data_IF_279132713644
#
_entry.id   IF_279132713644
#
_cell.length_a   1.000
_cell.length_b   1.000
_cell.length_c   1.000
_cell.angle_alpha   90.00
_cell.angle_beta   90.00
_cell.angle_gamma   90.00
#
_symmetry.space_group_name_H-M   'P 1'
#
loop_
_entity.id
_entity.type
_entity.pdbx_description
1 polymer ?
#
# COMPACT_ATOMS: atom_id res chain seq x y z
N UNK A 1 7.33 32.77 22.11
CA UNK A 1 6.59 32.12 21.60
C UNK A 1 7.03 31.75 20.57
N UNK A 2 7.52 30.18 20.34
CA UNK A 2 8.29 29.55 19.00
C UNK A 2 7.72 29.62 17.90
N UNK A 3 7.54 29.99 16.97
CA UNK A 3 7.18 29.85 15.40
C UNK A 3 7.68 28.29 15.40
N UNK A 4 6.68 27.43 15.71
CA UNK A 4 7.02 25.99 14.86
C UNK A 4 6.84 26.02 13.62
N UNK A 5 7.60 26.31 12.67
CA UNK A 5 7.94 25.63 11.60
C UNK A 5 7.00 24.72 11.04
N UNK A 6 5.26 25.46 10.45
CA UNK A 6 4.41 24.52 9.75
C UNK A 6 5.21 24.01 8.88
N UNK A 7 5.34 22.66 9.24
CA UNK A 7 5.36 21.40 7.90
C UNK A 7 3.98 21.76 7.01
N UNK A 8 4.59 21.69 5.51
CA UNK A 8 3.16 21.89 4.78
C UNK A 8 2.43 20.32 4.94
N UNK A 9 1.06 20.25 5.23
CA UNK A 9 0.37 19.12 4.84
C UNK A 9 0.48 18.76 3.64
N UNK A 10 0.21 17.38 3.77
CA UNK A 10 0.15 16.53 3.11
C UNK A 10 -1.36 16.93 1.70
N UNK A 11 -2.65 17.98 2.16
CA UNK A 11 -3.38 18.30 1.41
C UNK A 11 -3.10 19.89 0.21
N UNK A 12 -2.18 20.19 1.26
CA UNK A 12 -1.27 21.29 0.43
C UNK A 12 -0.43 21.43 -1.02
N UNK A 13 -0.06 19.89 -1.31
CA UNK A 13 0.02 19.74 -2.85
C UNK A 13 -0.74 19.84 -3.65
N UNK A 14 -2.23 19.78 -3.09
CA UNK A 14 -3.22 20.74 -4.22
C UNK A 14 -3.91 22.18 -4.05
N UNK A 15 -2.80 23.15 -3.46
CA UNK A 15 -2.97 24.49 -2.67
C UNK A 15 -3.46 25.08 -4.63
N UNK A 16 -3.22 26.09 -3.71
CA UNK A 16 -3.90 27.68 -4.51
C UNK A 16 -3.06 27.16 -6.06
N UNK A 17 -1.40 27.09 -5.83
CA UNK A 17 -0.32 27.03 -6.87
C UNK A 17 -0.56 25.97 -7.77
N UNK A 18 -0.83 25.09 -7.57
CA UNK A 18 -1.49 24.03 -8.21
C UNK A 18 -2.76 24.02 -9.35
N UNK A 19 -3.36 24.78 -8.10
CA UNK A 19 -4.90 24.92 -9.31
C UNK A 19 -4.72 25.92 -10.43
N UNK A 20 -3.66 27.16 -10.19
CA UNK A 20 -3.31 27.75 -11.17
C UNK A 20 -2.87 27.01 -12.38
N UNK A 21 -1.84 26.10 -12.04
CA UNK A 21 -1.13 25.40 -12.40
C UNK A 21 -2.16 24.52 -13.86
N UNK A 22 -3.18 23.79 -12.99
CA UNK A 22 -4.47 23.24 -13.68
C UNK A 22 -4.88 24.11 -14.95
N UNK A 23 -5.36 25.29 -13.98
CA UNK A 23 -5.95 26.15 -14.72
C UNK A 23 -5.04 26.64 -16.37
N UNK A 24 -3.81 27.09 -16.04
CA UNK A 24 -2.67 27.32 -16.97
C UNK A 24 -2.95 26.24 -17.97
N UNK A 25 -2.59 25.37 -17.68
CA UNK A 25 -3.02 24.02 -19.03
C UNK A 25 -4.08 23.92 -19.35
N UNK A 26 -4.76 24.14 -19.19
CA UNK A 26 -6.35 23.79 -19.61
C UNK A 26 -6.79 25.16 -20.67
N UNK A 27 -6.02 26.03 -20.18
CA UNK A 27 -6.16 27.65 -21.21
C UNK A 27 -5.35 27.51 -22.55
N UNK A 28 -3.70 27.24 -22.55
CA UNK A 28 -2.85 26.41 -23.22
C UNK A 28 -3.94 25.38 -24.20
N UNK A 29 -4.09 24.77 -23.46
CA UNK A 29 -4.66 23.29 -24.51
C UNK A 29 -5.76 23.53 -25.07
N UNK A 30 -6.98 24.77 -25.15
CA UNK A 30 -7.86 24.77 -25.61
C UNK A 30 -8.54 26.20 -25.12
N UNK A 31 -8.84 27.38 -26.40
CA UNK A 31 -9.57 28.33 -26.13
C UNK A 31 -10.86 28.42 -25.75
N UNK A 32 -11.50 27.56 -25.65
CA UNK A 32 -12.98 26.90 -24.96
C UNK A 32 -12.62 26.68 -23.50
N UNK A 33 -11.55 26.33 -22.78
CA UNK A 33 -11.72 25.82 -21.46
C UNK A 33 -11.81 27.95 -21.07
N UNK A 34 -12.38 27.44 -19.77
CA UNK A 34 -13.11 28.40 -19.03
C UNK A 34 -12.57 28.93 -17.75
N UNK A 35 -10.80 29.19 -18.31
CA UNK A 35 -9.98 29.29 -17.39
C UNK A 35 -10.15 29.83 -15.87
N UNK A 36 -11.24 31.24 -16.22
CA UNK A 36 -11.53 32.29 -15.29
C UNK A 36 -13.05 32.03 -14.34
N UNK A 37 -13.31 30.36 -14.77
CA UNK A 37 -14.71 29.92 -13.99
C UNK A 37 -14.30 28.40 -13.23
N UNK A 38 -13.17 28.17 -14.07
CA UNK A 38 -12.30 27.23 -13.43
C UNK A 38 -11.59 27.72 -11.48
N UNK A 39 -10.34 28.76 -12.04
CA UNK A 39 -10.22 29.07 -11.05
C UNK A 39 -11.21 29.36 -9.51
N UNK A 40 -12.47 30.24 -10.18
CA UNK A 40 -13.22 30.58 -9.07
C UNK A 40 -13.61 29.52 -8.24
N UNK A 41 -14.03 28.57 -9.28
CA UNK A 41 -14.87 27.10 -8.81
C UNK A 41 -13.99 26.45 -7.90
N UNK A 42 -12.64 26.08 -8.46
CA UNK A 42 -11.83 25.01 -7.97
C UNK A 42 -10.87 26.09 -6.07
N UNK A 43 -11.33 27.14 -6.49
CA UNK A 43 -10.14 27.98 -4.97
C UNK A 43 -11.47 28.05 -3.63
N UNK A 44 -12.84 27.90 -4.23
CA UNK A 44 -13.67 28.41 -3.36
C UNK A 44 -13.95 26.88 -2.10
N UNK A 45 -13.59 27.26 -1.31
CA UNK A 45 -14.08 26.35 -0.03
C UNK A 45 -12.83 25.56 0.12
N UNK A 46 -11.87 25.69 -0.70
CA UNK A 46 -10.28 24.52 -1.07
C UNK A 46 -9.53 24.62 0.38
N UNK A 47 -9.82 25.32 1.01
CA UNK A 47 -9.01 25.36 2.49
C UNK A 47 -8.97 23.96 3.18
N UNK A 48 -10.94 23.93 3.53
CA UNK A 48 -11.52 23.17 4.76
C UNK A 48 -11.37 21.70 4.03
N UNK A 49 -10.89 21.01 2.73
CA UNK A 49 -10.81 20.07 2.24
C UNK A 49 -9.64 19.30 2.55
N UNK A 50 -9.85 17.53 2.51
CA UNK A 50 -8.45 16.88 2.64
C UNK A 50 -7.94 16.96 1.70
N UNK A 51 -6.69 15.91 1.19
CA UNK A 51 -6.26 15.95 -0.21
C UNK A 51 -7.42 14.94 -1.18
N UNK A 52 -7.96 14.28 -0.99
CA UNK A 52 -8.81 13.14 -1.70
C UNK A 52 -10.18 13.64 -1.99
N UNK A 53 -10.76 15.04 -1.16
CA UNK A 53 -11.59 16.06 -1.09
C UNK A 53 -10.89 16.96 -2.42
N UNK A 54 -9.81 17.26 -2.32
CA UNK A 54 -9.08 18.14 -3.46
C UNK A 54 -9.18 17.90 -4.56
N UNK A 55 -8.78 16.39 -4.79
CA UNK A 55 -8.78 15.62 -5.99
C UNK A 55 -10.81 15.82 -6.62
N UNK A 56 -11.54 15.34 -5.75
CA UNK A 56 -12.82 15.70 -6.47
C UNK A 56 -13.27 17.01 -6.78
N UNK A 57 -13.24 17.78 -6.05
CA UNK A 57 -13.59 19.14 -6.14
C UNK A 57 -12.96 19.81 -7.20
N UNK A 58 -11.76 19.53 -7.70
CA UNK A 58 -10.91 20.25 -8.61
C UNK A 58 -11.53 19.27 -10.18
N UNK A 59 -12.01 17.91 -10.08
CA UNK A 59 -12.56 17.48 -11.16
C UNK A 59 -14.21 18.00 -11.44
N UNK A 60 -14.67 18.18 -10.59
CA UNK A 60 -15.92 18.80 -10.25
C UNK A 60 -15.77 20.35 -11.04
N UNK A 61 -14.94 21.05 -10.75
CA UNK A 61 -14.45 22.65 -11.58
C UNK A 61 -14.32 22.62 -12.69
N UNK A 62 -13.20 21.51 -13.26
CA UNK A 62 -13.11 20.87 -14.68
C UNK A 62 -14.54 20.57 -15.41
N UNK A 63 -15.48 19.91 -14.67
CA UNK A 63 -16.82 19.56 -15.38
C UNK A 63 -16.91 21.08 -16.15
N UNK A 64 -17.11 22.22 -14.90
CA UNK A 64 -17.40 23.33 -15.24
C UNK A 64 -17.09 24.07 -16.26
N UNK A 65 -15.38 23.76 -16.10
CA UNK A 65 -14.96 24.69 -17.56
C UNK A 65 -14.40 24.16 -18.59
N UNK A 66 -14.72 22.65 -18.95
CA UNK A 66 -14.69 22.43 -19.69
C UNK A 66 -16.24 22.32 -21.00
N UNK A 67 -15.30 21.52 -22.15
CA UNK A 67 -17.33 21.82 -22.79
C UNK A 67 -17.98 20.58 -22.13
N UNK A 68 -19.19 20.70 -22.44
CA UNK A 68 -20.13 19.31 -22.34
C UNK A 68 -20.59 18.70 -23.25
N UNK A 69 -19.67 18.22 -24.50
CA UNK A 69 -19.25 16.76 -25.07
C UNK A 69 -18.27 16.33 -24.66
N UNK A 70 -18.58 15.36 -24.03
CA UNK A 70 -17.51 14.89 -23.32
C UNK A 70 -16.40 14.35 -24.05
N UNK A 71 -16.33 14.30 -25.32
CA UNK A 71 -15.81 13.72 -26.55
C UNK A 71 -14.25 14.92 -26.64
N UNK A 72 -15.15 15.90 -26.61
CA UNK A 72 -14.17 17.49 -26.95
C UNK A 72 -13.31 17.79 -25.50
N UNK A 73 -14.34 17.75 -23.88
CA UNK A 73 -13.75 17.13 -23.02
C UNK A 73 -12.55 16.64 -22.71
N UNK A 74 -12.51 15.56 -23.10
CA UNK A 74 -11.48 14.62 -22.83
C UNK A 74 -10.57 14.60 -23.96
N UNK A 75 -10.14 14.77 -25.00
CA UNK A 75 -9.71 15.38 -25.28
C UNK A 75 -8.34 16.97 -25.15
N UNK A 76 -9.51 17.55 -24.17
CA UNK A 76 -8.56 18.82 -23.54
C UNK A 76 -7.79 18.31 -22.74
N UNK A 77 -8.55 17.33 -21.52
CA UNK A 77 -8.06 16.65 -20.01
C UNK A 77 -6.47 15.60 -21.00
N UNK A 78 -6.74 15.31 -21.86
CA UNK A 78 -5.73 14.60 -22.41
C UNK A 78 -4.51 15.39 -22.65
N UNK A 79 -4.36 16.45 -23.33
CA UNK A 79 -3.56 17.92 -23.69
C UNK A 79 -3.26 18.51 -22.44
N UNK A 80 -3.84 18.74 -21.44
CA UNK A 80 -3.71 19.21 -19.99
C UNK A 80 -2.60 18.64 -19.09
N UNK A 81 -2.95 16.83 -19.23
CA UNK A 81 -2.08 16.00 -18.58
C UNK A 81 -0.59 16.63 -18.63
N UNK A 82 0.05 16.46 -19.72
CA UNK A 82 1.50 17.02 -19.91
C UNK A 82 2.16 17.66 -19.54
N UNK A 83 1.30 18.73 -19.40
CA UNK A 83 1.75 20.30 -18.42
C UNK A 83 1.90 20.40 -16.65
N UNK A 84 1.40 19.13 -16.38
CA UNK A 84 1.05 19.15 -14.72
C UNK A 84 2.14 18.66 -14.47
N UNK A 85 2.78 19.19 -13.13
CA UNK A 85 4.22 19.27 -12.07
C UNK A 85 3.85 18.41 -11.40
N UNK A 86 3.21 17.56 -10.92
CA UNK A 86 2.57 17.05 -9.64
C UNK A 86 1.78 15.61 -9.99
N UNK A 87 1.42 14.40 -9.50
CA UNK A 87 0.67 13.54 -9.93
C UNK A 87 -0.66 13.30 -9.00
N UNK A 88 -0.73 14.04 -7.89
CA UNK A 88 -1.81 14.30 -7.78
C UNK A 88 -3.15 15.56 -8.35
N UNK A 89 -2.43 16.56 -9.17
CA UNK A 89 -2.67 17.06 -10.06
C UNK A 89 -3.46 16.18 -10.84
N UNK A 90 -2.47 15.49 -11.79
CA UNK A 90 -2.63 14.56 -12.65
C UNK A 90 -4.37 13.72 -12.05
N UNK A 91 -4.05 13.08 -10.91
CA UNK A 91 -5.21 12.53 -10.57
C UNK A 91 -6.66 12.39 -10.49
N UNK A 92 -6.49 14.30 -10.13
CA UNK A 92 -7.83 15.41 -10.18
C UNK A 92 -8.31 15.30 -11.86
N UNK A 93 -7.21 15.63 -12.61
CA UNK A 93 -7.73 15.32 -14.06
C UNK A 93 -7.97 13.52 -14.37
N UNK A 94 -7.76 12.73 -14.10
CA UNK A 94 -8.08 11.27 -14.16
C UNK A 94 -9.67 10.83 -13.20
N UNK A 95 -10.06 11.76 -12.20
CA UNK A 95 -11.21 12.28 -11.67
C UNK A 95 -11.83 11.95 -12.02
N UNK A 96 -11.86 13.56 -13.18
CA UNK A 96 -12.81 13.95 -13.96
C UNK A 96 -13.31 13.07 -15.08
N UNK A 97 -12.56 12.10 -15.46
CA UNK A 97 -12.78 11.03 -16.53
C UNK A 97 -13.92 10.06 -15.67
N UNK A 98 -13.70 9.83 -14.83
CA UNK A 98 -14.03 8.84 -13.34
C UNK A 98 -15.39 9.37 -13.18
N UNK A 99 -15.90 10.71 -13.01
CA UNK A 99 -16.93 10.94 -12.73
C UNK A 99 -18.27 11.42 -13.60
N UNK A 100 -17.49 11.68 -15.11
CA UNK A 100 -18.57 12.29 -16.50
C UNK A 100 -17.94 10.76 -18.06
N UNK A 101 -17.37 10.08 -17.42
CA UNK A 101 -17.16 8.88 -18.35
C UNK A 101 -17.96 7.91 -18.07
N UNK A 102 -18.79 7.96 -17.61
CA UNK A 102 -19.65 6.06 -17.48
C UNK A 102 -20.05 5.75 -18.38
N UNK A 103 -20.64 6.76 -18.85
CA UNK A 103 -21.62 6.30 -20.84
C UNK A 103 -20.98 6.56 -21.57
N UNK A 104 -19.44 6.23 -21.37
CA UNK A 104 -18.12 6.48 -22.45
C UNK A 104 -17.22 5.85 -22.47
N UNK A 105 -17.71 4.25 -21.82
CA UNK A 105 -16.46 3.45 -21.18
C UNK A 105 -15.51 3.09 -22.02
N UNK A 106 -15.16 3.09 -23.51
CA UNK A 106 -14.07 2.58 -24.63
C UNK A 106 -13.03 3.62 -24.24
N UNK A 107 -13.62 5.30 -24.32
CA UNK A 107 -13.35 6.17 -24.79
C UNK A 107 -12.88 6.42 -23.54
N UNK A 108 -13.46 6.40 -21.77
CA UNK A 108 -12.88 6.38 -20.73
C UNK A 108 -11.62 6.00 -20.20
N UNK A 109 -11.54 4.14 -20.57
CA UNK A 109 -10.82 3.36 -20.31
C UNK A 109 -9.54 3.67 -21.39
N UNK A 110 -9.46 4.13 -22.36
CA UNK A 110 -8.27 4.55 -23.27
C UNK A 110 -7.77 5.82 -22.70
N UNK A 111 -8.36 6.81 -22.44
CA UNK A 111 -7.82 8.01 -21.46
C UNK A 111 -7.42 7.52 -20.03
N UNK A 112 -8.04 6.72 -19.51
CA UNK A 112 -7.33 6.39 -17.90
C UNK A 112 -6.29 5.79 -18.17
N UNK A 113 -5.74 4.98 -19.72
CA UNK A 113 -4.52 3.81 -19.93
C UNK A 113 -3.66 5.68 -19.93
N UNK A 114 -3.75 6.16 -20.66
CA UNK A 114 -3.16 7.01 -21.25
C UNK A 114 -2.49 8.15 -20.05
N UNK A 115 -3.48 8.61 -19.30
CA UNK A 115 -3.51 9.40 -18.50
C UNK A 115 -2.50 8.84 -16.98
N UNK A 116 -2.80 7.69 -16.95
CA UNK A 116 -2.25 6.99 -15.49
C UNK A 116 -0.85 7.37 -15.85
N UNK A 117 -0.09 7.45 -16.50
CA UNK A 117 1.58 7.64 -16.59
C UNK A 117 1.67 9.07 -16.00
N UNK A 118 0.68 10.21 -15.68
CA UNK A 118 1.50 11.31 -15.06
C UNK A 118 1.05 11.55 -13.47
N UNK A 119 -0.06 10.71 -13.33
CA UNK A 119 -0.10 10.28 -11.72
C UNK A 119 -0.06 8.46 -11.50
N UNK A 120 -1.41 8.81 -10.80
CA UNK A 120 -2.32 7.53 -11.33
C UNK A 120 -3.91 7.36 -11.40
N UNK A 121 -4.46 6.22 -12.18
CA UNK A 121 -5.49 6.50 -12.78
C UNK A 121 -6.19 5.07 -11.49
N UNK A 122 -5.93 5.17 -10.62
CA UNK A 122 -5.99 4.06 -9.79
C UNK A 122 -7.34 3.70 -8.78
N UNK A 123 -7.67 5.42 -9.17
CA UNK A 123 -9.05 5.29 -8.10
C UNK A 123 -10.21 5.92 -9.32
N UNK A 124 -9.75 6.17 -10.35
CA UNK A 124 -10.67 6.87 -11.50
C UNK A 124 -11.27 5.22 -12.29
N UNK A 125 -10.34 4.80 -12.17
CA UNK A 125 -10.62 3.04 -12.84
C UNK A 125 -12.00 2.47 -12.00
N UNK A 126 -12.15 2.41 -10.75
CA UNK A 126 -13.13 2.05 -9.77
C UNK A 126 -14.04 2.30 -9.83
N UNK A 127 -14.70 3.28 -10.57
CA UNK A 127 -16.54 3.43 -10.89
C UNK A 127 -16.39 2.26 -11.92
N UNK A 128 -15.42 2.56 -12.77
CA UNK A 128 -15.87 1.36 -13.61
C UNK A 128 -16.10 0.01 -13.77
N UNK A 129 -15.40 -0.44 -12.59
CA UNK A 129 -15.39 -1.73 -11.71
C UNK A 129 -16.47 -2.21 -11.07
N UNK A 130 -17.22 -0.48 -10.45
CA UNK A 130 -18.41 -1.00 -9.59
C UNK A 130 -19.05 -1.25 -10.81
N UNK A 131 -19.63 -0.43 -11.45
CA UNK A 131 -20.41 -0.88 -12.70
C UNK A 131 -20.60 -1.76 -13.64
N UNK A 132 -19.62 -2.21 -14.17
CA UNK A 132 -19.43 -3.74 -15.04
C UNK A 132 -18.18 -4.27 -14.88
N UNK A 133 -18.06 -4.83 -13.66
CA UNK A 133 -16.62 -5.59 -13.52
C UNK A 133 -16.08 -6.46 -14.48
N UNK A 134 -16.99 -7.15 -15.17
CA UNK A 134 -16.38 -8.49 -15.94
C UNK A 134 -16.04 -7.83 -17.18
N UNK A 135 -16.28 -6.81 -18.01
CA UNK A 135 -16.12 -5.81 -18.70
C UNK A 135 -14.79 -5.15 -18.49
N UNK A 136 -14.74 -4.47 -17.43
CA UNK A 136 -13.51 -3.51 -17.49
C UNK A 136 -12.35 -4.70 -16.43
N UNK A 137 -12.48 -5.46 -15.93
CA UNK A 137 -11.42 -6.62 -15.62
C UNK A 137 -10.76 -7.02 -17.35
N UNK A 138 -11.73 -7.87 -17.79
CA UNK A 138 -11.18 -8.12 -19.44
C UNK A 138 -10.18 -6.81 -20.37
N UNK A 139 -10.99 -5.63 -19.45
CA UNK A 139 -9.95 -4.88 -20.42
C UNK A 139 -8.07 -4.40 -19.73
N UNK A 140 -8.33 -4.31 -18.71
CA UNK A 140 -7.80 -4.10 -17.21
C UNK A 140 -6.63 -5.20 -17.41
N UNK A 141 -6.98 -6.78 -18.12
CA UNK A 141 -6.18 -7.78 -18.30
C UNK A 141 -5.49 -7.65 -19.79
N UNK A 142 -6.18 -6.73 -20.93
CA UNK A 142 -5.07 -6.37 -22.17
C UNK A 142 -4.04 -5.60 -21.44
N UNK A 143 -4.43 -4.80 -20.77
CA UNK A 143 -3.06 -3.74 -19.74
C UNK A 143 -2.12 -4.31 -20.21
N UNK A 144 -2.46 -5.47 -19.04
CA UNK A 144 -0.85 -6.34 -19.26
C UNK A 144 0.06 -6.58 -19.39
N UNK A 145 0.02 -6.53 -20.75
CA UNK A 145 0.66 -6.65 -22.47
C UNK A 145 1.36 -5.09 -22.56
N UNK A 146 0.72 -4.03 -21.86
CA UNK A 146 0.83 -2.70 -22.72
C UNK A 146 2.98 -2.43 -22.25
N UNK A 147 2.96 -1.94 -23.17
CA UNK A 147 4.91 -1.51 -22.66
C UNK A 147 4.78 -0.60 -21.85
N UNK A 148 3.71 0.36 -21.61
CA UNK A 148 4.39 1.03 -20.57
C UNK A 148 3.72 0.58 -18.83
N UNK A 149 4.95 0.80 -17.94
CA UNK A 149 4.61 -0.02 -16.73
C UNK A 149 3.73 0.10 -16.16
N UNK A 150 3.08 1.77 -16.30
CA UNK A 150 2.17 2.39 -15.50
C UNK A 150 1.11 1.87 -15.91
N UNK A 151 0.75 1.57 -17.35
CA UNK A 151 -0.74 0.83 -17.52
C UNK A 151 -1.12 -0.85 -16.60
N UNK A 152 0.70 -1.32 -16.97
CA UNK A 152 -0.01 -2.42 -16.33
C UNK A 152 0.33 -2.59 -14.48
N UNK A 153 1.12 -1.55 -14.11
CA UNK A 153 0.72 -1.25 -12.58
C UNK A 153 -0.54 -0.99 -12.53
N UNK A 154 -1.54 0.29 -13.24
CA UNK A 154 -2.93 -0.20 -13.08
C UNK A 154 -3.68 -0.69 -13.42
N UNK A 155 -3.22 -1.76 -14.10
CA UNK A 155 -4.15 -2.58 -14.49
C UNK A 155 -4.39 -3.69 -12.71
N UNK A 156 -3.01 -3.78 -12.12
CA UNK A 156 -2.83 -4.41 -10.93
C UNK A 156 -3.17 -3.59 -9.89
N UNK A 157 -3.30 -2.18 -9.50
CA UNK A 157 -3.56 -1.87 -8.71
C UNK A 157 -5.04 -1.52 -8.39
N UNK A 158 -5.67 -0.86 -9.63
CA UNK A 158 -6.73 -0.25 -9.75
C UNK A 158 -7.85 -1.32 -9.52
N UNK A 159 -7.53 -2.55 -9.51
CA UNK A 159 -8.35 -3.93 -9.21
C UNK A 159 -8.56 -4.42 -7.87
N UNK A 160 -7.38 -4.02 -7.02
CA UNK A 160 -7.25 -4.06 -5.48
C UNK A 160 -8.45 -4.19 -4.47
N UNK A 161 -8.72 -5.27 -3.95
CA UNK A 161 -9.46 -5.21 -2.96
C UNK A 161 -9.67 -4.55 -1.74
N UNK A 162 -8.86 -4.21 -1.56
CA UNK A 162 -8.41 -3.60 -0.60
C UNK A 162 -7.12 -2.34 -0.61
N UNK A 163 -7.86 -1.16 -1.50
CA UNK A 163 -6.80 -0.09 -1.96
C UNK A 163 -7.04 0.69 -0.90
N UNK A 164 -6.05 1.15 -0.33
CA UNK A 164 -6.35 2.78 0.57
C UNK A 164 -6.67 3.93 -0.19
N UNK A 165 -7.23 4.19 0.88
CA UNK A 165 -8.22 6.16 0.15
C UNK A 165 -9.01 6.01 -0.97
N UNK A 166 -9.26 4.66 -1.40
CA UNK A 166 -10.63 4.32 -2.76
C UNK A 166 -11.62 3.89 -1.83
N UNK A 167 -12.69 3.94 -2.39
CA UNK A 167 -14.00 3.11 -2.78
C UNK A 167 -13.96 2.11 -2.86
N UNK A 168 -14.97 1.59 -1.69
CA UNK A 168 -14.80 -0.14 -2.07
C UNK A 168 -15.53 -0.27 -3.54
N UNK A 169 -15.31 -1.38 -4.14
CA UNK A 169 -15.75 -2.11 -5.51
C UNK A 169 -16.43 -3.39 -4.90
N UNK A 170 -17.79 -2.82 -4.93
CA UNK A 170 -18.50 -4.20 -4.06
C UNK A 170 -18.29 -5.33 -4.67
N UNK A 171 -17.84 -5.98 -5.91
CA UNK A 171 -17.86 -7.56 -6.77
C UNK A 171 -16.11 -7.39 -6.17
N UNK A 172 -15.10 -6.92 -6.17
CA UNK A 172 -14.01 -7.38 -5.95
C UNK A 172 -13.88 -7.17 -3.90
N UNK A 173 -14.75 -6.77 -3.48
CA UNK A 173 -14.76 -6.83 -1.93
C UNK A 173 -15.62 -8.58 -1.66
N UNK A 174 -16.53 -9.10 -2.52
CA UNK A 174 -17.42 -9.73 -2.35
C UNK A 174 -16.46 -11.24 -2.70
N UNK A 175 -16.13 -11.35 -3.79
CA UNK A 175 -14.54 -12.39 -4.61
C UNK A 175 -13.50 -11.17 -4.27
N UNK A 176 -12.63 -11.76 -4.00
CA UNK A 176 -11.08 -10.74 -4.04
C UNK A 176 -10.20 -11.44 -4.85
N UNK A 177 -10.65 -12.94 -5.32
CA UNK A 177 -9.88 -13.44 -6.74
C UNK A 177 -10.13 -13.06 -7.93
N UNK A 178 -11.27 -12.26 -8.32
CA UNK A 178 -11.73 -11.94 -9.63
C UNK A 178 -10.70 -11.31 -10.39
N UNK A 179 -9.39 -10.51 -9.80
CA UNK A 179 -8.49 -10.06 -10.77
C UNK A 179 -7.41 -11.18 -10.62
N UNK A 180 -7.79 -11.95 -9.99
CA UNK A 180 -6.38 -13.29 -10.30
C UNK A 180 -5.56 -13.74 -11.50
N UNK A 181 -6.54 -13.55 -13.24
CA UNK A 181 -5.90 -13.20 -14.40
C UNK A 181 -5.02 -12.20 -14.52
N UNK A 182 -5.26 -11.11 -14.17
CA UNK A 182 -4.09 -10.14 -14.30
C UNK A 182 -3.08 -10.22 -13.44
N UNK A 183 -2.93 -11.00 -11.77
CA UNK A 183 -1.53 -11.09 -11.07
C UNK A 183 -0.80 -12.38 -11.65
N UNK A 184 -1.75 -12.95 -12.66
CA UNK A 184 -0.68 -14.26 -12.84
C UNK A 184 0.42 -13.92 -14.06
N UNK A 185 -0.93 -12.47 -15.20
CA UNK A 185 -0.08 -12.15 -16.08
C UNK A 185 1.21 -11.67 -15.91
N UNK A 186 1.34 -10.66 -14.55
CA UNK A 186 2.20 -9.79 -14.56
C UNK A 186 3.28 -10.48 -13.56
N UNK A 187 3.28 -11.94 -13.15
CA UNK A 187 4.06 -12.60 -12.10
C UNK A 187 5.30 -12.35 -12.24
N UNK A 188 5.93 -12.53 -13.49
CA UNK A 188 7.29 -11.92 -13.73
C UNK A 188 7.45 -10.71 -14.53
N UNK A 189 6.74 -9.98 -13.95
CA UNK A 189 6.93 -8.51 -14.78
C UNK A 189 7.99 -7.80 -14.99
N UNK A 190 9.11 -7.11 -15.22
CA UNK A 190 10.27 -6.43 -15.25
C UNK A 190 10.29 -5.43 -14.34
N UNK A 191 9.53 -4.82 -14.11
CA UNK A 191 9.04 -3.41 -13.39
C UNK A 191 8.92 -3.80 -12.19
N UNK A 192 9.99 -3.45 -11.19
CA UNK A 192 9.47 -3.27 -9.37
C UNK A 192 8.58 -2.42 -9.34
N UNK A 193 8.16 -1.32 -9.78
CA UNK A 193 6.41 -0.66 -9.85
C UNK A 193 5.49 -1.55 -10.04
N UNK A 194 5.05 -2.41 -10.76
CA UNK A 194 4.11 -3.32 -10.85
C UNK A 194 4.67 -4.62 -10.03
N UNK A 195 5.51 -4.86 -9.95
CA UNK A 195 5.99 -6.34 -8.74
C UNK A 195 5.53 -5.76 -7.05
N UNK A 196 5.71 -4.68 -6.91
CA UNK A 196 5.21 -4.11 -5.73
C UNK A 196 3.38 -4.23 -5.87
N UNK A 197 3.08 -3.63 -7.09
CA UNK A 197 1.45 -3.55 -7.06
C UNK A 197 0.83 -5.17 -6.67
N UNK A 198 1.45 -6.02 -7.44
CA UNK A 198 0.84 -7.24 -7.66
C UNK A 198 1.19 -7.79 -6.31
N UNK A 199 2.33 -7.61 -5.75
CA UNK A 199 2.36 -7.89 -4.00
C UNK A 199 1.53 -7.75 -3.29
N UNK A 200 1.17 -6.61 -3.26
CA UNK A 200 0.51 -5.71 -2.38
C UNK A 200 -0.98 -6.12 -3.00
N UNK A 201 -1.37 -6.21 -4.36
CA UNK A 201 -2.45 -6.82 -4.45
C UNK A 201 -2.98 -8.60 -3.67
N UNK A 202 -2.29 -9.21 -4.09
CA UNK A 202 -1.67 -10.62 -3.46
C UNK A 202 -1.98 -10.76 -1.80
N UNK A 203 -1.44 -9.91 -1.15
CA UNK A 203 -1.28 -9.53 0.67
C UNK A 203 -2.82 -8.97 0.91
N UNK A 204 -3.81 -8.51 -0.39
CA UNK A 204 -4.81 -8.32 0.44
C UNK A 204 -5.73 -9.36 -0.04
N UNK A 205 -5.65 -10.00 -0.71
CA UNK A 205 -6.35 -11.51 -1.03
C UNK A 205 -6.27 -12.03 0.23
N UNK A 206 -5.38 -12.45 0.56
CA UNK A 206 -4.40 -13.08 1.59
C UNK A 206 -5.11 -12.66 2.86
N UNK A 207 -5.14 -11.41 3.19
CA UNK A 207 -6.36 -11.16 4.55
C UNK A 207 -7.58 -11.91 4.96
N UNK A 208 -8.46 -12.02 3.48
CA UNK A 208 -9.59 -12.57 3.67
C UNK A 208 -9.54 -14.30 2.87
N UNK A 209 -8.67 -14.23 1.78
CA UNK A 209 -8.62 -15.86 1.01
C UNK A 209 -7.22 -16.43 1.51
N UNK A 210 -6.71 -16.80 3.12
CA UNK A 210 -5.24 -17.01 2.85
C UNK A 210 -5.17 -18.24 2.06
N UNK A 211 -6.25 -19.73 2.32
CA UNK A 211 -5.65 -20.70 1.91
C UNK A 211 -5.42 -20.74 0.49
N UNK A 212 -6.48 -20.10 -0.39
CA UNK A 212 -6.41 -19.63 -1.64
C UNK A 212 -5.30 -19.50 -2.27
N UNK A 213 -4.77 -17.80 -1.56
CA UNK A 213 -3.54 -17.46 -2.30
C UNK A 213 -2.46 -18.47 -1.96
N UNK A 214 -2.06 -19.22 -0.59
CA UNK A 214 -1.02 -19.99 -0.85
C UNK A 214 -1.38 -21.33 -1.78
N UNK A 215 -2.36 -21.81 -1.80
CA UNK A 215 -2.47 -23.36 -3.17
C UNK A 215 -2.03 -22.11 -4.68
N UNK A 216 -2.53 -20.94 -4.67
CA UNK A 216 -2.21 -20.21 -5.69
C UNK A 216 -0.66 -20.35 -6.07
N UNK A 217 -0.13 -19.51 -5.01
CA UNK A 217 1.36 -19.51 -5.55
C UNK A 217 1.85 -21.11 -5.61
N UNK A 218 1.54 -21.71 -4.78
CA UNK A 218 2.27 -23.53 -4.91
C UNK A 218 2.40 -23.45 -6.38
N UNK A 219 1.75 -23.29 -7.51
CA UNK A 219 2.01 -23.19 -8.83
C UNK A 219 2.95 -22.73 -8.90
N UNK A 220 3.18 -21.56 -8.73
CA UNK A 220 4.45 -20.10 -9.45
C UNK A 220 5.62 -20.79 -9.21
N UNK A 221 6.14 -20.08 -10.14
CA UNK A 221 8.25 -20.24 -10.41
C UNK A 221 8.48 -19.80 -9.66
N UNK A 222 9.51 -20.01 -8.54
CA UNK A 222 9.70 -19.51 -7.83
C UNK A 222 11.43 -18.88 -7.61
N UNK A 223 11.77 -19.56 -8.83
CA UNK A 223 13.44 -19.69 -9.34
C UNK A 223 13.76 -18.61 -10.33
N UNK A 224 12.68 -17.64 -10.40
CA UNK A 224 12.79 -16.62 -10.99
C UNK A 224 13.22 -15.65 -10.16
N UNK A 225 13.69 -14.58 -10.38
CA UNK A 225 14.18 -13.13 -8.73
C UNK A 225 12.98 -12.86 -8.88
N UNK A 226 12.24 -12.33 -10.06
CA UNK A 226 10.98 -11.48 -9.93
C UNK A 226 9.90 -11.85 -9.26
N UNK A 227 9.46 -13.31 -9.63
CA UNK A 227 8.65 -14.21 -9.17
C UNK A 227 8.45 -14.02 -8.05
N UNK A 228 9.87 -15.19 -7.39
CA UNK A 228 10.16 -15.06 -6.02
C UNK A 228 10.34 -13.97 -4.99
N UNK A 229 10.11 -12.63 -5.32
CA UNK A 229 10.26 -11.02 -4.76
C UNK A 229 8.71 -11.30 -4.44
N UNK A 230 7.62 -11.31 -5.68
CA UNK A 230 6.23 -11.17 -5.32
C UNK A 230 5.74 -11.82 -4.38
N UNK A 231 6.10 -13.25 -4.43
CA UNK A 231 5.34 -14.09 -3.18
C UNK A 231 6.22 -13.84 -2.17
N UNK A 232 7.27 -13.88 -1.84
CA UNK A 232 7.77 -13.61 -0.53
C UNK A 232 7.04 -11.81 -0.02
N UNK A 233 6.62 -11.30 -0.87
CA UNK A 233 5.82 -9.99 -0.13
C UNK A 233 4.73 -10.00 -0.08
N UNK A 234 4.04 -10.78 -1.16
CA UNK A 234 2.74 -11.15 -1.15
C UNK A 234 2.28 -11.92 0.31
N UNK A 235 2.87 -12.71 0.61
CA UNK A 235 2.64 -13.66 1.70
C UNK A 235 3.36 -12.76 3.10
N UNK A 236 3.36 -11.68 2.97
CA UNK A 236 4.13 -10.95 4.31
C UNK A 236 3.55 -10.91 5.40
N UNK A 237 1.80 -10.85 5.28
CA UNK A 237 1.06 -11.49 6.45
C UNK A 237 1.06 -12.95 6.81
N UNK A 238 0.70 -13.66 6.13
CA UNK A 238 0.77 -15.06 6.17
C UNK A 238 2.35 -15.05 7.53
N UNK A 239 3.24 -15.43 6.23
CA UNK A 239 4.59 -15.24 7.43
C UNK A 239 4.25 -14.80 8.62
N UNK A 240 4.26 -13.40 8.65
CA UNK A 240 4.02 -12.81 10.58
C UNK A 240 2.94 -13.48 10.90
N UNK A 241 1.62 -14.04 10.72
CA UNK A 241 1.01 -15.08 11.42
C UNK A 241 1.77 -16.42 11.48
N UNK A 242 2.70 -16.58 11.36
CA UNK A 242 3.54 -18.10 11.15
C UNK A 242 3.07 -19.49 10.55
N UNK A 243 2.27 -18.66 9.34
CA UNK A 243 1.76 -19.62 8.61
C UNK A 243 2.59 -21.06 8.10
N UNK A 244 2.71 -21.95 8.29
CA UNK A 244 3.48 -22.99 7.41
C UNK A 244 3.67 -23.31 6.41
N UNK A 245 2.54 -23.18 5.57
CA UNK A 245 2.45 -23.33 4.21
C UNK A 245 3.10 -21.81 3.33
N UNK A 246 2.79 -20.68 4.48
CA UNK A 246 3.27 -19.70 3.41
C UNK A 246 4.84 -19.75 3.63
N UNK A 247 4.96 -19.93 5.13
CA UNK A 247 7.05 -20.00 4.99
C UNK A 247 7.56 -21.33 4.11
N UNK A 248 6.80 -22.18 3.79
CA UNK A 248 7.69 -23.10 2.83
C UNK A 248 7.83 -22.57 1.60
N UNK A 249 6.96 -21.90 1.09
CA UNK A 249 6.99 -21.08 -0.45
C UNK A 249 7.93 -20.16 -0.51
N UNK A 250 8.61 -19.77 1.01
CA UNK A 250 9.85 -18.88 0.87
C UNK A 250 11.17 -19.52 1.08
N UNK A 251 11.20 -20.60 1.40
CA UNK A 251 12.24 -21.96 1.36
C UNK A 251 12.66 -21.72 3.13
N UNK A 252 11.36 -21.85 3.89
CA UNK A 252 11.79 -21.82 5.11
C UNK A 252 10.72 -22.79 5.74
N UNK A 253 11.16 -23.65 6.64
CA UNK A 253 10.27 -25.53 7.49
C UNK A 253 10.02 -23.91 8.46
N UNK A 254 8.61 -25.12 9.09
CA UNK A 254 8.10 -24.18 9.92
C UNK A 254 8.52 -24.57 11.39
N UNK A 255 9.34 -23.69 12.37
CA UNK A 255 9.79 -23.92 13.44
C UNK A 255 11.24 -23.87 13.08
N UNK A 256 12.35 -24.19 13.62
CA UNK A 256 13.36 -24.58 13.43
C UNK A 256 14.29 -25.30 14.57
N UNK A 257 15.43 -26.01 14.04
CA UNK A 257 16.31 -26.41 15.13
C UNK A 257 17.34 -25.67 16.26
N UNK A 258 16.49 -24.77 16.60
CA UNK A 258 17.36 -23.57 17.71
C UNK A 258 16.82 -23.64 18.53
N UNK A 259 18.14 -23.02 19.84
CA UNK A 259 17.47 -23.05 21.19
C UNK A 259 17.77 -21.37 21.11
N UNK A 260 17.05 -20.44 22.26
CA UNK A 260 17.17 -19.08 22.38
C UNK A 260 17.74 -19.20 23.72
N UNK A 261 19.45 -19.16 23.56
CA UNK A 261 20.12 -18.57 25.22
C UNK A 261 20.23 -17.74 25.89
N UNK A 262 19.52 -16.55 25.22
CA UNK A 262 19.07 -14.99 26.13
C UNK A 262 18.14 -14.84 24.98
N UNK A 263 17.09 -13.90 25.89
CA UNK A 263 16.25 -12.91 25.37
C UNK A 263 15.77 -11.88 26.54
N UNK A 264 16.48 -10.72 25.67
CA UNK A 264 15.71 -9.38 27.02
C UNK A 264 15.13 -8.49 26.11
N UNK A 265 14.42 -8.02 27.17
CA UNK A 265 13.72 -6.44 26.37
C UNK A 265 13.79 -5.48 28.03
N UNK A 266 14.98 -4.58 27.74
CA UNK A 266 15.34 -3.72 28.05
C UNK A 266 15.23 -2.28 27.95
N UNK A 267 15.30 -1.10 28.44
CA UNK A 267 14.66 -1.39 30.28
C UNK A 267 13.56 -2.07 31.03
N UNK A 268 13.54 -2.74 31.58
CA UNK A 268 12.05 -3.35 32.31
C UNK A 268 11.17 -2.23 32.18
N UNK A 269 11.09 -0.84 32.77
CA UNK A 269 10.48 0.18 32.72
C UNK A 269 10.71 1.67 31.75
N UNK A 270 10.14 1.92 30.96
CA UNK A 270 10.05 2.75 29.81
C UNK A 270 9.15 3.91 30.00
N UNK A 271 9.87 5.21 29.95
CA UNK A 271 8.98 6.32 29.97
C UNK A 271 8.08 6.54 28.27
N UNK A 272 6.88 7.29 27.66
CA UNK A 272 6.61 7.44 26.77
C UNK A 272 7.44 8.67 26.08
N UNK A 273 7.46 8.30 24.85
CA UNK A 273 8.99 8.99 24.12
C UNK A 273 10.50 8.38 24.13
N UNK A 274 10.41 7.65 25.28
CA UNK A 274 11.84 6.26 25.04
C UNK A 274 11.51 5.40 24.38
N UNK A 275 12.54 4.42 24.70
CA UNK A 275 12.56 3.46 23.51
C UNK A 275 13.48 1.63 24.54
N UNK A 276 12.81 0.87 24.03
CA UNK A 276 13.03 -0.25 24.09
C UNK A 276 14.32 -0.88 23.32
N UNK A 277 14.96 -2.46 24.33
CA UNK A 277 15.84 -2.72 23.11
C UNK A 277 15.48 -4.35 23.58
N UNK A 278 15.26 -4.81 21.97
CA UNK A 278 15.27 -5.83 22.45
C UNK A 278 16.08 -7.03 21.77
N UNK A 279 16.83 -7.78 22.46
CA UNK A 279 18.37 -8.42 22.05
C UNK A 279 17.88 -10.22 22.42
N UNK A 280 18.67 -10.81 21.86
CA UNK A 280 18.32 -12.48 21.42
C UNK A 280 19.74 -13.02 21.26
N UNK A 281 19.81 -14.46 21.66
CA UNK A 281 20.97 -15.35 21.21
C UNK A 281 20.29 -16.21 21.03
N UNK A 282 20.61 -16.51 19.54
CA UNK A 282 20.25 -18.25 19.02
C UNK A 282 21.41 -18.89 18.96
N UNK A 283 21.19 -20.34 19.43
CA UNK A 283 22.25 -21.36 18.71
C UNK A 283 21.72 -22.38 18.50
N UNK A 284 22.49 -22.68 16.91
CA UNK A 284 21.86 -24.08 15.89
C UNK A 284 21.79 -25.15 17.00
N UNK A 285 20.71 -26.63 16.60
CA UNK A 285 20.56 -27.84 17.27
C UNK A 285 21.11 -28.92 16.64
N UNK A 286 22.03 -28.34 15.23
CA UNK A 286 21.95 -29.24 13.78
C UNK A 286 23.33 -28.71 13.64
N UNK A 287 23.63 -29.85 12.58
CA UNK A 287 24.91 -29.81 11.81
C UNK A 287 24.77 -28.92 10.51
N UNK A 288 23.49 -28.89 9.99
CA UNK A 288 23.11 -28.44 9.11
C UNK A 288 22.59 -27.01 9.07
N UNK A 289 22.94 -26.39 8.17
CA UNK A 289 22.68 -24.57 8.16
C UNK A 289 20.80 -24.62 7.51
N UNK A 290 20.30 -23.52 8.38
CA UNK A 290 18.60 -23.53 8.79
C UNK A 290 18.62 -22.02 8.50
N UNK A 291 18.19 -21.75 7.62
CA UNK A 291 17.45 -20.55 6.81
C UNK A 291 16.07 -19.99 8.14
N UNK A 292 16.41 -19.09 8.93
CA UNK A 292 15.69 -18.58 9.73
C UNK A 292 15.08 -17.35 9.26
N UNK A 293 13.62 -17.10 10.01
CA UNK A 293 12.71 -15.83 9.78
C UNK A 293 12.22 -15.25 11.28
N UNK A 294 12.98 -14.79 11.79
CA UNK A 294 12.91 -14.48 13.19
C UNK A 294 12.18 -12.63 13.28
N UNK A 295 11.15 -13.10 14.30
CA UNK A 295 10.16 -11.94 13.78
C UNK A 295 9.86 -11.43 15.42
N UNK A 296 9.53 -10.61 15.94
CA UNK A 296 8.74 -10.00 17.35
C UNK A 296 7.58 -9.51 17.19
N UNK A 297 6.78 -10.12 18.20
CA UNK A 297 5.38 -9.86 18.85
C UNK A 297 5.42 -9.10 19.71
N UNK A 298 4.84 -7.97 19.84
CA UNK A 298 4.80 -6.68 20.77
C UNK A 298 2.89 -7.10 21.39
N UNK A 299 2.85 -7.31 22.27
CA UNK A 299 1.23 -6.87 22.90
C UNK A 299 1.30 -5.84 23.15
N UNK A 300 0.40 -4.85 22.57
CA UNK A 300 0.47 -2.93 22.85
C UNK A 300 -1.08 -3.02 24.15
N UNK A 301 -0.65 -3.07 25.41
CA UNK A 301 -1.62 -2.11 26.50
C UNK A 301 -2.87 -1.76 25.55
N UNK A 302 -3.47 -1.62 26.08
CA UNK A 302 -5.25 -1.38 25.89
C UNK A 302 -5.87 -0.72 26.80
N UNK A 303 -6.84 0.06 26.46
CA UNK A 303 -7.72 0.51 27.62
C UNK A 303 -8.75 -0.98 28.69
N UNK A 304 -8.97 -0.72 29.76
CA UNK A 304 -9.76 -1.83 30.46
C UNK A 304 -8.64 -3.52 30.46
N UNK A 305 -7.35 -3.39 30.76
CA UNK A 305 -6.85 -4.94 30.78
C UNK A 305 -6.83 -5.54 29.50
N UNK A 306 -7.05 -4.98 28.30
CA UNK A 306 -7.02 -5.34 26.91
C UNK A 306 -5.42 -5.29 26.05
N UNK A 307 -5.10 -6.15 25.49
CA UNK A 307 -4.10 -6.14 24.80
C UNK A 307 -4.54 -6.22 22.90
N UNK A 308 -3.45 -5.77 22.09
CA UNK A 308 -3.37 -5.54 20.88
C UNK A 308 -2.15 -5.84 20.25
N UNK A 309 -2.11 -7.31 19.91
CA UNK A 309 -0.78 -7.75 19.07
C UNK A 309 -0.48 -7.01 17.46
N UNK A 310 0.94 -6.94 17.77
CA UNK A 310 1.65 -6.45 16.60
C UNK A 310 2.49 -7.05 16.19
N UNK A 311 3.34 -7.50 15.14
CA UNK A 311 3.79 -8.22 14.48
C UNK A 311 5.08 -7.46 13.49
N UNK A 312 6.62 -7.24 14.14
CA UNK A 312 7.51 -6.98 13.73
C UNK A 312 8.43 -7.47 13.29
N UNK A 313 9.13 -7.23 11.97
CA UNK A 313 10.15 -8.12 11.35
C UNK A 313 11.93 -7.60 12.57
N UNK A 314 12.40 -8.89 12.93
CA UNK A 314 13.66 -8.29 13.20
C UNK A 314 14.81 -8.64 12.13
N UNK A 315 14.79 -9.89 11.83
CA UNK A 315 15.98 -10.43 10.67
C UNK A 315 15.71 -11.67 9.86
N UNK A 316 15.62 -11.79 8.94
CA UNK A 316 15.91 -13.19 7.99
C UNK A 316 17.24 -13.59 7.70
N UNK A 317 17.83 -14.76 8.05
CA UNK A 317 19.02 -14.62 8.06
C UNK A 317 19.32 -16.51 7.66
N UNK A 318 20.38 -16.65 7.34
CA UNK A 318 20.76 -18.70 7.07
C UNK A 318 21.55 -18.68 8.38
N UNK A 319 21.48 -19.04 9.18
CA UNK A 319 22.37 -19.63 10.38
C UNK A 319 22.87 -21.19 10.31
N UNK A 320 24.41 -20.75 10.39
CA UNK A 320 25.46 -22.29 10.09
C UNK A 320 24.67 -23.32 10.77
N UNK A 321 25.07 -24.30 10.35
CA UNK A 321 25.10 -25.38 11.43
C UNK A 321 25.97 -25.84 12.54
N UNK A 322 25.39 -26.11 13.71
CA UNK A 322 26.01 -25.73 14.96
C UNK A 322 26.62 -24.37 15.75
N UNK A 323 26.41 -23.16 14.65
CA UNK A 323 26.91 -21.58 14.80
C UNK A 323 25.61 -20.95 16.14
N UNK A 324 25.98 -20.12 16.41
CA UNK A 324 25.15 -19.08 17.29
C UNK A 324 24.90 -17.81 16.76
N UNK A 325 24.23 -16.95 16.77
CA UNK A 325 23.45 -15.33 16.07
C UNK A 325 23.31 -14.48 17.30
N UNK A 326 23.71 -13.45 17.64
CA UNK A 326 23.10 -12.54 18.61
C UNK A 326 22.32 -11.83 17.35
N UNK A 327 21.32 -11.41 17.82
CA UNK A 327 20.02 -10.54 17.40
C UNK A 327 19.64 -9.39 18.26
N UNK A 328 19.58 -7.93 18.02
CA UNK A 328 19.44 -7.15 18.26
C UNK A 328 18.42 -5.96 17.63
N UNK A 329 17.43 -5.07 18.21
CA UNK A 329 16.44 -3.73 18.05
C UNK A 329 16.22 -3.32 18.81
N UNK A 330 16.31 -1.60 18.57
CA UNK A 330 15.49 -0.63 19.37
C UNK A 330 14.20 -0.20 18.66
N UNK A 331 13.63 0.33 19.66
CA UNK A 331 11.80 0.02 19.19
C UNK A 331 12.07 1.59 20.02
N UNK A 332 11.34 2.49 19.78
CA UNK A 332 10.66 3.84 20.25
C UNK A 332 8.94 3.61 20.53
N UNK A 333 8.85 4.19 21.12
CA UNK A 333 7.83 3.78 22.02
C UNK A 333 7.05 5.22 22.22
N UNK A 334 6.54 6.18 21.01
CA UNK A 334 6.16 7.54 21.12
C UNK A 334 4.73 7.67 20.39
N UNK A 335 4.01 8.29 20.85
CA UNK A 335 2.55 8.44 19.75
C UNK A 335 2.97 8.56 18.58
N UNK A 336 2.23 8.31 17.61
CA UNK A 336 1.62 8.89 16.23
C UNK A 336 0.30 9.10 15.98
N UNK A 337 0.47 9.93 14.62
CA UNK A 337 -1.03 9.97 13.91
C UNK A 337 -2.35 8.91 13.99
N UNK A 338 -1.10 7.98 13.63
CA UNK A 338 -2.06 6.83 13.84
C UNK A 338 -2.03 5.34 14.86
N UNK A 339 -1.24 6.01 15.83
CA UNK A 339 -1.30 4.82 16.78
C UNK A 339 -1.19 5.87 18.14
N UNK A 340 -2.06 5.87 19.25
CA UNK A 340 -1.63 6.14 21.05
C UNK A 340 -1.27 4.49 21.37
N UNK A 341 0.06 5.01 22.77
CA UNK A 341 0.24 3.98 23.35
C UNK A 341 -0.17 3.94 24.51
N UNK A 342 -0.73 3.26 25.04
CA UNK A 342 -1.58 3.01 26.32
C UNK A 342 -0.78 2.78 27.46
N UNK A 343 -0.43 2.77 28.77
CA UNK A 343 0.31 2.77 30.05
C UNK A 343 0.25 1.22 30.14
N UNK A 344 1.18 0.41 31.28
CA UNK A 344 1.13 -0.72 31.79
C UNK A 344 1.84 -1.46 30.93
N UNK A 345 2.32 -2.80 31.38
CA UNK A 345 2.59 -4.19 31.13
C UNK A 345 2.31 -4.21 29.58
N UNK A 346 3.90 -4.18 28.65
CA UNK A 346 3.39 -4.76 27.42
C UNK A 346 4.33 -6.12 27.16
N UNK A 347 3.98 -7.50 27.01
CA UNK A 347 4.36 -8.52 26.50
C UNK A 347 5.13 -8.42 25.25
N UNK A 348 6.33 -9.06 24.79
CA UNK A 348 7.17 -9.40 23.69
C UNK A 348 7.23 -10.56 23.53
N UNK A 349 6.68 -11.25 22.38
CA UNK A 349 7.39 -12.43 21.78
C UNK A 349 8.60 -12.57 20.63
N UNK A 350 9.76 -13.18 21.09
CA UNK A 350 10.27 -13.80 20.14
C UNK A 350 10.28 -14.56 18.88
N UNK A 351 9.77 -14.86 18.15
CA UNK A 351 9.21 -15.35 16.71
C UNK A 351 10.50 -16.20 16.18
N UNK A 352 10.69 -17.00 16.09
CA UNK A 352 11.20 -17.88 15.16
C UNK A 352 10.33 -19.08 13.82
N UNK A 353 11.01 -18.79 12.72
CA UNK A 353 9.93 -19.64 12.00
C UNK A 353 8.48 -19.83 12.29
N UNK A 354 7.98 -18.49 12.33
CA UNK A 354 6.41 -19.20 13.12
C UNK A 354 6.13 -19.60 14.40
N UNK A 355 6.98 -19.66 15.08
CA UNK A 355 6.96 -20.24 16.93
C UNK A 355 7.37 -19.16 17.68
N UNK A 356 6.38 -18.82 18.71
CA UNK A 356 6.59 -18.22 19.72
C UNK A 356 8.02 -19.11 20.71
N UNK A 357 9.53 -18.93 20.91
CA UNK A 357 10.05 -19.37 21.37
C UNK A 357 10.84 -18.43 22.52
N UNK A 358 10.34 -17.52 23.02
CA UNK A 358 10.72 -16.77 24.21
C UNK A 358 9.76 -15.85 24.64
N UNK A 359 9.54 -14.84 25.74
CA UNK A 359 8.74 -14.30 25.89
C UNK A 359 9.39 -13.37 27.35
N UNK A 360 9.26 -12.04 27.02
CA UNK A 360 9.82 -10.90 28.02
C UNK A 360 8.61 -10.02 28.11
N UNK A 361 8.76 -9.08 29.07
CA UNK A 361 7.79 -7.65 29.20
C UNK A 361 8.63 -6.69 29.58
N UNK A 362 7.91 -5.29 29.11
CA UNK A 362 8.35 -4.04 29.78
C UNK A 362 7.20 -2.99 30.63
N UNK A 363 7.06 -2.81 31.45
CA UNK A 363 6.04 -1.30 31.73
C UNK A 363 6.45 0.14 31.16
N UNK A 364 5.51 0.40 30.23
CA UNK A 364 5.69 1.42 29.73
C UNK A 364 4.50 2.57 30.99
N UNK A 365 5.08 3.58 31.35
CA UNK A 365 4.75 4.67 32.50
C UNK A 365 4.74 6.11 31.66
N UNK A 366 3.94 7.06 32.31
CA UNK A 366 3.44 8.43 31.65
C UNK A 366 4.96 9.16 32.24
N UNK A 367 4.80 10.03 31.49
CA UNK A 367 5.74 11.01 31.39
C UNK A 367 5.45 11.66 33.32
N UNK A 368 6.64 11.81 33.94
CA UNK A 368 6.83 12.48 35.28
C UNK A 368 5.81 13.53 35.56
#
# INVERSE_FOLDING_TARGET
>A
MSDAKAYPLMKDILGSEAVTIIADAGAAASPVFNRAGFLDAALDGLEGLSIMERVRHLADALHGALPTDYATALDIVRAIAPQLTHSFQAMAVTEFVARQGLDHFDRSLAALADLTRFGSAEFAIRPFLAADPERTLAQMLRWTTDPNEHVRRLASEGSRPRLPWASRVPALRGDPTLAAPILEALRNDPSLYVRKSVANHLNDIGKDRADWLVDHLEGWDRDTPHTGWIIRHGLRTLIKKGDPRALALIGVAHGAAVRVDRFTVEPATVKLGEAVTLAAELSSLTRADQRLVVDYRLHYARGAGKTAAKVFKLKTFDLAGSASATLGIRQVLRDFSTRRHHLGRHEVELLVNGRTMAIAAFDLIGPA
#
